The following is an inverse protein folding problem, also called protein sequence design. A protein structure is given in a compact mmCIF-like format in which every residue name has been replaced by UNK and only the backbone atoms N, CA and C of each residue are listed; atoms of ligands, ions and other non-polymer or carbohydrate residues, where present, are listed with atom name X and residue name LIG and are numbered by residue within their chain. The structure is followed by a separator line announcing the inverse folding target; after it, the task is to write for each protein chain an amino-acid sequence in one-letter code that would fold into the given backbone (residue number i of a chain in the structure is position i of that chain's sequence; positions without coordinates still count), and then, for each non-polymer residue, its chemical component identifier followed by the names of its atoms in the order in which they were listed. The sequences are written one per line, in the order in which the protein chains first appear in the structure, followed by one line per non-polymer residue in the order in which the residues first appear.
data_IF_189283254279
#
_entry.id   IF_189283254279
#
_cell.length_a   1.000
_cell.length_b   1.000
_cell.length_c   1.000
_cell.angle_alpha   90.00
_cell.angle_beta   90.00
_cell.angle_gamma   90.00
#
_symmetry.space_group_name_H-M   'P 1'
#
loop_
_entity.id
_entity.type
_entity.pdbx_description
1 polymer ?
#
# COMPACT_ATOMS: atom_id res chain seq x y z
N UNK A 1 -41.84 67.35 14.09
CA UNK A 1 -40.49 67.34 15.13
C UNK A 1 -40.91 66.10 14.91
N UNK A 2 -39.92 65.15 14.81
CA UNK A 2 -39.58 63.71 14.79
C UNK A 2 -40.45 62.62 15.00
N UNK A 3 -40.26 61.36 14.20
CA UNK A 3 -39.12 60.31 14.17
C UNK A 3 -39.40 59.52 13.27
N UNK A 4 -37.89 59.11 12.71
CA UNK A 4 -37.85 57.68 11.93
C UNK A 4 -37.81 56.54 12.51
N UNK A 5 -37.33 55.38 11.82
CA UNK A 5 -37.11 54.16 12.34
C UNK A 5 -38.24 53.25 12.54
N UNK A 6 -38.49 51.52 11.96
CA UNK A 6 -37.62 51.38 10.83
C UNK A 6 -38.15 49.48 10.81
N UNK A 7 -38.32 49.22 9.25
CA UNK A 7 -38.24 47.95 8.78
C UNK A 7 -37.71 46.98 9.77
N UNK A 8 -38.18 45.96 10.16
CA UNK A 8 -37.47 44.83 10.67
C UNK A 8 -38.09 43.60 9.97
N UNK A 9 -37.24 43.31 8.20
CA UNK A 9 -36.92 42.34 7.91
C UNK A 9 -36.70 40.84 8.64
N UNK A 10 -37.65 40.26 9.04
CA UNK A 10 -37.20 38.59 9.32
C UNK A 10 -36.53 37.64 9.11
N UNK A 11 -35.28 37.70 8.82
CA UNK A 11 -34.19 36.90 7.93
C UNK A 11 -34.57 35.00 8.57
N UNK A 12 -34.78 34.61 7.56
CA UNK A 12 -35.18 33.24 7.89
C UNK A 12 -33.12 32.39 7.66
N UNK A 13 -33.31 32.25 9.02
CA UNK A 13 -32.13 31.87 9.37
C UNK A 13 -32.08 30.15 8.94
N UNK A 14 -31.54 29.76 7.83
CA UNK A 14 -31.65 28.42 7.54
C UNK A 14 -30.14 28.12 7.98
N UNK A 15 -30.36 26.94 9.64
CA UNK A 15 -29.33 26.27 9.83
C UNK A 15 -29.22 25.30 9.04
N UNK A 16 -27.96 25.25 8.41
CA UNK A 16 -27.59 24.20 7.58
C UNK A 16 -26.63 23.10 8.19
N UNK A 17 -27.71 22.09 9.34
CA UNK A 17 -27.34 21.02 9.49
C UNK A 17 -26.50 20.12 8.76
N UNK A 18 -24.95 20.46 9.08
CA UNK A 18 -24.02 19.19 8.56
C UNK A 18 -24.11 18.05 9.04
N UNK A 19 -24.73 17.32 8.56
CA UNK A 19 -24.52 15.72 9.44
C UNK A 19 -23.19 15.49 8.84
N UNK A 20 -22.45 15.49 10.07
CA UNK A 20 -21.04 14.94 10.22
C UNK A 20 -21.09 13.08 9.87
N UNK A 21 -21.27 13.02 9.09
CA UNK A 21 -21.05 11.11 9.49
C UNK A 21 -19.72 11.01 9.51
N UNK A 22 -19.60 10.74 10.67
CA UNK A 22 -18.39 9.86 11.57
C UNK A 22 -18.78 8.17 11.73
N UNK A 23 -18.31 7.78 10.04
CA UNK A 23 -18.12 6.45 10.38
C UNK A 23 -16.85 6.12 10.51
N UNK A 24 -16.59 6.58 12.28
CA UNK A 24 -15.61 6.04 13.34
C UNK A 24 -16.02 4.00 13.42
N UNK A 25 -14.83 3.72 12.53
CA UNK A 25 -14.51 2.48 12.89
C UNK A 25 -13.62 2.38 13.58
N UNK A 26 -13.66 1.57 14.66
CA UNK A 26 -13.11 0.76 15.70
C UNK A 26 -11.61 1.05 15.59
N UNK A 27 -10.60 1.79 16.10
CA UNK A 27 -9.38 1.70 16.46
C UNK A 27 -9.17 0.38 17.57
N UNK A 28 -8.64 -0.45 16.58
CA UNK A 28 -8.67 -1.93 17.24
C UNK A 28 -6.81 -1.38 17.48
N UNK A 29 -6.31 -0.81 18.48
CA UNK A 29 -4.97 -0.85 18.87
C UNK A 29 -4.27 -2.50 18.95
N UNK A 30 -3.67 -2.59 17.69
CA UNK A 30 -2.74 -4.23 17.71
C UNK A 30 -1.71 -4.57 18.35
N UNK A 31 -2.13 -5.63 19.35
CA UNK A 31 -1.41 -6.17 20.45
C UNK A 31 -0.37 -6.78 19.78
N UNK A 32 1.14 -6.88 20.15
CA UNK A 32 2.06 -7.51 19.93
C UNK A 32 2.30 -8.60 21.03
N UNK A 33 2.45 -9.85 21.08
CA UNK A 33 2.59 -10.85 22.20
C UNK A 33 4.06 -10.71 22.89
N UNK A 34 4.74 -9.35 22.88
CA UNK A 34 5.61 -8.91 23.38
C UNK A 34 5.20 -7.77 24.16
N UNK A 35 3.79 -7.36 23.80
CA UNK A 35 3.20 -5.73 24.86
C UNK A 35 3.18 -4.49 24.58
N UNK A 36 4.35 -4.38 23.32
CA UNK A 36 3.96 -3.13 22.61
C UNK A 36 3.08 -2.71 22.28
N UNK A 37 1.93 -1.56 22.28
CA UNK A 37 1.12 -1.11 21.41
C UNK A 37 1.91 -1.00 19.59
N UNK A 38 1.28 -0.85 18.71
CA UNK A 38 1.51 -0.32 17.57
C UNK A 38 1.22 0.32 16.96
N UNK A 39 1.35 1.91 17.12
CA UNK A 39 1.04 2.99 16.73
C UNK A 39 0.54 2.69 15.16
N UNK A 40 -0.09 3.14 14.23
CA UNK A 40 -0.19 3.54 13.05
C UNK A 40 -0.29 4.92 12.49
N UNK A 41 0.57 5.45 11.38
CA UNK A 41 0.20 6.47 10.59
C UNK A 41 -0.74 5.98 9.02
N UNK A 42 -0.57 7.35 8.58
CA UNK A 42 -1.27 7.46 7.45
C UNK A 42 -0.58 8.32 6.42
N UNK A 43 -0.84 8.15 5.21
CA UNK A 43 -0.48 8.65 4.05
C UNK A 43 -1.53 8.57 3.29
N UNK A 44 -2.02 10.24 2.95
CA UNK A 44 -2.70 10.55 1.55
C UNK A 44 -2.47 11.48 0.92
N UNK A 45 -3.74 11.05 -0.30
CA UNK A 45 -3.09 12.23 -1.33
C UNK A 45 -4.18 11.64 -2.61
N UNK A 46 -3.84 11.83 -3.80
CA UNK A 46 -4.64 11.30 -5.15
C UNK A 46 -3.87 11.57 -6.00
N UNK A 47 -4.14 10.61 -6.69
CA UNK A 47 -3.05 9.84 -8.14
C UNK A 47 -4.18 9.81 -9.27
N UNK A 48 -3.98 9.67 -10.27
CA UNK A 48 -4.70 9.04 -11.45
C UNK A 48 -4.40 7.95 -11.95
N UNK A 49 -3.34 6.83 -10.92
CA UNK A 49 -2.83 5.58 -10.98
C UNK A 49 -4.46 4.84 -10.10
N UNK A 50 -4.02 3.40 -9.61
CA UNK A 50 -4.83 2.55 -9.33
C UNK A 50 -4.18 2.06 -7.52
N UNK A 51 -2.68 1.59 -7.61
CA UNK A 51 -2.52 1.01 -6.79
C UNK A 51 -0.84 2.05 -5.89
N UNK A 52 -0.78 2.03 -4.83
CA UNK A 52 0.12 2.28 -3.92
C UNK A 52 0.49 1.54 -3.05
N UNK A 53 1.78 0.89 -2.85
CA UNK A 53 2.21 -0.12 -2.29
C UNK A 53 3.39 0.32 -1.28
N UNK A 54 3.62 0.06 0.03
CA UNK A 54 4.46 0.53 0.77
C UNK A 54 5.34 -0.91 1.21
N UNK A 55 6.85 -0.97 0.81
CA UNK A 55 7.57 -1.62 1.41
C UNK A 55 8.52 -1.27 2.50
N UNK A 56 8.79 -1.80 4.03
CA UNK A 56 9.16 -1.47 5.21
C UNK A 56 10.33 -2.18 5.51
N UNK A 57 11.36 -1.64 6.44
CA UNK A 57 12.39 -1.77 6.55
C UNK A 57 12.76 -3.40 7.42
N UNK A 58 11.65 -4.06 7.67
CA UNK A 58 11.68 -5.04 8.65
C UNK A 58 10.45 -6.25 7.73
N UNK A 59 10.48 -5.99 6.33
CA UNK A 59 9.72 -7.33 5.62
C UNK A 59 8.02 -6.68 5.38
N UNK A 60 7.86 -5.78 5.96
CA UNK A 60 6.34 -5.13 6.25
C UNK A 60 6.13 -4.88 4.69
N UNK A 61 4.72 -5.38 4.25
CA UNK A 61 4.22 -4.76 2.95
C UNK A 61 3.31 -4.41 3.60
N UNK A 62 2.22 -3.29 2.61
CA UNK A 62 1.54 -2.50 2.80
C UNK A 62 0.73 -2.12 1.37
N UNK A 63 -0.31 -2.40 1.16
CA UNK A 63 -1.44 -1.96 -0.20
C UNK A 63 -2.52 -1.32 -0.26
N UNK A 64 -2.53 -0.46 -0.91
CA UNK A 64 -3.98 0.15 -0.95
C UNK A 64 -4.38 0.52 -2.53
N UNK A 65 -5.68 0.61 -2.56
CA UNK A 65 -5.57 1.07 -4.26
C UNK A 65 -6.41 2.51 -4.09
N UNK A 66 -6.46 3.28 -5.38
CA UNK A 66 -6.90 5.16 -5.36
C UNK A 66 -8.38 4.36 -5.60
N UNK A 67 -9.65 5.54 -4.79
CA UNK A 67 -11.08 5.37 -5.39
C UNK A 67 -11.19 5.94 -6.63
N UNK A 68 -11.80 5.84 -7.89
CA UNK A 68 -12.12 6.26 -9.26
C UNK A 68 -13.24 6.97 -8.21
N UNK A 69 -12.92 8.43 -8.99
CA UNK A 69 -13.57 9.20 -8.57
C UNK A 69 -14.57 10.38 -9.65
N UNK A 70 -14.47 9.86 -11.33
CA UNK A 70 -14.50 10.46 -12.24
C UNK A 70 -13.62 11.65 -12.38
N UNK A 71 -12.67 12.11 -11.66
CA UNK A 71 -11.59 12.83 -12.23
C UNK A 71 -10.21 12.31 -12.14
N UNK A 72 -9.30 12.92 -12.55
CA UNK A 72 -7.83 12.32 -12.71
C UNK A 72 -7.33 12.53 -11.35
N UNK A 73 -8.00 12.72 -10.18
CA UNK A 73 -7.72 12.99 -9.05
C UNK A 73 -7.83 11.94 -7.83
N UNK A 74 -7.81 10.17 -8.11
CA UNK A 74 -8.71 9.53 -7.26
C UNK A 74 -7.77 9.90 -5.82
N UNK A 75 -8.96 9.63 -4.49
CA UNK A 75 -8.28 9.42 -2.91
C UNK A 75 -7.70 8.29 -3.00
N UNK A 76 -6.42 8.29 -1.76
CA UNK A 76 -6.21 7.06 -1.71
C UNK A 76 -5.97 7.65 0.18
N UNK A 77 -5.96 6.32 0.65
CA UNK A 77 -5.27 6.24 2.31
C UNK A 77 -4.56 5.23 2.25
N UNK A 78 -3.55 4.97 2.91
CA UNK A 78 -2.58 3.93 2.99
C UNK A 78 -2.18 4.58 4.59
N UNK A 79 -2.22 3.05 5.02
CA UNK A 79 -2.23 3.37 6.93
C UNK A 79 -0.76 2.22 6.84
N UNK A 80 -0.10 2.94 7.46
CA UNK A 80 1.40 2.34 7.83
C UNK A 80 1.48 2.31 9.34
N UNK A 81 2.42 0.82 9.71
CA UNK A 81 3.06 0.65 10.86
C UNK A 81 4.44 1.87 11.14
N UNK A 82 3.63 2.56 12.25
CA UNK A 82 4.82 3.80 13.02
C UNK A 82 5.92 3.38 13.38
N UNK A 83 6.51 4.52 13.44
CA UNK A 83 8.61 4.13 13.79
C UNK A 83 8.89 3.09 12.25
N UNK A 84 8.45 2.61 11.49
CA UNK A 84 8.92 2.09 10.51
C UNK A 84 9.44 2.56 9.32
N UNK A 85 10.38 2.87 8.75
CA UNK A 85 10.89 3.19 7.49
C UNK A 85 10.21 2.35 6.06
N UNK A 86 9.57 3.25 5.45
CA UNK A 86 8.68 2.58 4.10
C UNK A 86 9.28 2.90 2.99
N UNK A 87 9.54 2.98 1.96
CA UNK A 87 9.58 2.69 0.38
C UNK A 87 8.20 3.28 0.02
N UNK A 88 7.87 4.09 -1.03
CA UNK A 88 6.50 4.20 -1.95
C UNK A 88 6.66 3.58 -3.28
N UNK A 89 5.97 2.78 -3.52
CA UNK A 89 5.81 2.45 -4.65
C UNK A 89 4.46 3.08 -5.46
N UNK A 90 3.85 3.70 -6.64
CA UNK A 90 2.88 3.67 -7.47
C UNK A 90 3.26 2.72 -8.40
N UNK A 91 1.56 2.20 -8.75
CA UNK A 91 1.59 1.29 -9.93
C UNK A 91 0.06 1.77 -10.90
N UNK A 92 0.62 2.22 -12.07
CA UNK A 92 -0.66 2.56 -12.65
C UNK A 92 -0.75 1.27 -14.21
N UNK A 93 -1.83 1.16 -14.44
CA UNK A 93 -2.34 0.64 -15.41
C UNK A 93 -1.64 -1.21 -15.46
N UNK A 94 -1.93 -0.70 -13.35
CA UNK A 94 -1.13 -2.38 -13.22
C UNK A 94 -2.24 -3.50 -14.10
N UNK A 95 -1.59 -5.12 -14.56
CA UNK A 95 -1.97 -6.18 -14.97
C UNK A 95 -1.95 -5.81 -16.77
N UNK A 96 -1.91 -4.73 -16.91
CA UNK A 96 -1.84 -3.66 -18.79
C UNK A 96 -0.49 -4.32 -19.28
N UNK A 97 -0.73 -4.61 -20.54
CA UNK A 97 0.65 -4.10 -21.10
C UNK A 97 1.56 -3.09 -21.48
N UNK A 98 0.79 -2.07 -20.72
CA UNK A 98 1.06 -0.44 -20.64
C UNK A 98 1.19 -0.39 -18.59
N UNK A 99 1.45 -1.21 -18.25
CA UNK A 99 1.94 -0.66 -16.54
C UNK A 99 3.58 -0.67 -16.63
N UNK A 100 2.62 0.35 -14.94
CA UNK A 100 4.67 1.64 -15.44
C UNK A 100 4.04 1.45 -13.65
N UNK A 101 5.53 1.03 -13.01
CA UNK A 101 5.89 1.26 -11.60
C UNK A 101 7.05 2.64 -11.59
N UNK A 102 6.02 3.03 -10.79
CA UNK A 102 6.99 4.35 -10.22
C UNK A 102 7.44 4.44 -8.53
N UNK A 103 8.85 4.15 -8.30
CA UNK A 103 9.13 4.18 -6.86
C UNK A 103 9.06 5.83 -6.72
N UNK A 104 8.46 6.23 -5.79
CA UNK A 104 8.49 7.60 -4.74
C UNK A 104 9.35 8.56 -4.15
N UNK A 105 9.93 9.41 -4.94
CA UNK A 105 11.06 9.97 -3.98
C UNK A 105 10.82 11.44 -3.27
N UNK A 106 11.08 12.26 -2.48
CA UNK A 106 10.97 13.55 -2.16
C UNK A 106 12.19 14.47 -2.13
N UNK A 107 12.05 15.65 -2.68
CA UNK A 107 13.12 16.37 -3.27
C UNK A 107 13.58 16.93 -1.45
N UNK A 108 15.27 17.24 -0.87
CA UNK A 108 15.61 17.50 0.12
C UNK A 108 16.04 19.09 0.16
N UNK A 109 16.31 19.94 0.43
CA UNK A 109 16.98 21.31 0.45
C UNK A 109 17.82 22.01 -0.28
N UNK A 110 19.00 20.65 0.00
CA UNK A 110 20.22 21.42 -0.92
C UNK A 110 19.86 21.07 -2.24
N UNK A 111 20.67 21.79 -3.18
CA UNK A 111 21.27 21.37 -4.50
C UNK A 111 22.29 20.02 -4.60
N UNK A 112 21.70 19.30 -4.82
CA UNK A 112 23.10 17.77 -4.71
C UNK A 112 22.62 16.91 -3.76
N UNK A 113 22.11 17.32 -3.06
CA UNK A 113 21.38 16.49 -2.01
C UNK A 113 20.93 14.78 -2.62
N UNK A 114 21.51 14.05 -1.86
CA UNK A 114 20.62 12.97 -2.24
C UNK A 114 18.96 12.83 -2.10
N UNK A 115 18.46 11.86 -2.97
CA UNK A 115 16.60 12.28 -2.87
C UNK A 115 16.66 11.39 -1.78
N UNK A 116 15.27 11.36 -0.78
CA UNK A 116 14.90 10.70 0.02
C UNK A 116 13.57 10.05 -0.26
N UNK A 117 14.06 8.79 -0.16
CA UNK A 117 12.71 7.22 -0.58
C UNK A 117 12.27 6.87 0.44
N UNK A 118 12.57 6.97 1.67
CA UNK A 118 11.92 6.41 2.85
C UNK A 118 11.27 7.28 3.76
N UNK A 119 9.93 6.96 3.93
CA UNK A 119 9.19 7.86 4.94
C UNK A 119 8.90 7.14 6.33
N UNK A 120 9.15 7.83 7.04
CA UNK A 120 9.16 7.23 8.80
C UNK A 120 8.44 7.99 9.81
N UNK A 121 6.73 7.08 9.48
CA UNK A 121 5.38 7.41 10.42
C UNK A 121 5.44 7.76 11.88
N UNK A 122 5.13 8.66 12.40
CA UNK A 122 4.99 8.90 13.76
C UNK A 122 3.48 8.17 13.90
N UNK A 123 3.05 7.68 15.73
CA UNK A 123 1.85 7.12 15.61
C UNK A 123 0.97 8.18 15.79
N UNK A 124 -0.56 7.76 14.74
CA UNK A 124 -1.20 8.75 14.65
C UNK A 124 -1.05 9.86 13.96
N UNK A 125 0.37 9.86 13.24
CA UNK A 125 0.44 11.32 12.37
C UNK A 125 0.10 11.65 10.97
N UNK A 126 -0.76 11.90 10.08
CA UNK A 126 -1.28 11.95 9.01
C UNK A 126 -0.44 12.69 8.15
N UNK A 127 0.35 12.11 6.33
CA UNK A 127 1.02 12.99 5.98
C UNK A 127 0.03 13.20 4.54
N UNK A 128 0.23 14.34 4.40
CA UNK A 128 -0.54 14.59 2.95
C UNK A 128 0.44 15.12 1.83
N UNK A 129 -0.02 13.77 0.63
CA UNK A 129 0.88 14.21 -0.50
C UNK A 129 0.68 15.39 -1.69
N UNK A 130 -0.85 15.48 -1.03
CA UNK A 130 -1.31 16.31 -2.23
C UNK A 130 -1.62 15.55 -3.47
N UNK A 131 -1.77 16.04 -4.84
CA UNK A 131 -2.11 15.09 -5.90
C UNK A 131 -0.49 14.63 -6.17
N UNK A 132 -0.40 13.41 -6.94
CA UNK A 132 0.90 12.82 -7.39
C UNK A 132 0.61 12.98 -8.89
N UNK A 133 0.88 14.39 -10.09
CA UNK A 133 0.61 13.67 -11.33
C UNK A 133 1.70 12.77 -11.55
N UNK A 134 0.84 11.25 -11.52
CA UNK A 134 1.62 10.51 -12.45
C UNK A 134 1.69 10.30 -13.63
N UNK A 135 3.15 9.64 -13.96
CA UNK A 135 2.94 9.51 -15.81
C UNK A 135 2.00 8.37 -16.06
N UNK A 136 1.00 8.68 -17.15
CA UNK A 136 -0.14 7.57 -17.76
C UNK A 136 0.30 6.90 -18.19
N UNK A 137 1.64 7.36 -19.50
CA UNK A 137 1.89 6.67 -20.52
C UNK A 137 3.42 6.74 -20.50
N UNK A 138 4.21 6.03 -21.03
CA UNK A 138 5.66 6.00 -21.98
C UNK A 138 5.80 6.91 -22.24
N UNK A 139 5.40 7.67 -22.85
CA UNK A 139 5.75 8.69 -23.80
C UNK A 139 6.12 9.98 -23.09
N UNK A 140 5.33 9.90 -22.09
CA UNK A 140 5.46 10.85 -20.74
C UNK A 140 7.16 10.63 -20.27
N UNK A 141 7.24 9.31 -19.93
CA UNK A 141 8.51 8.56 -19.10
C UNK A 141 9.60 8.88 -19.87
N UNK A 142 9.53 8.97 -21.52
CA UNK A 142 10.63 8.88 -22.03
C UNK A 142 11.16 10.00 -22.33
N UNK A 143 10.61 11.24 -21.77
CA UNK A 143 10.67 12.70 -22.50
C UNK A 143 11.19 13.36 -21.16
N UNK A 144 11.11 12.33 -19.56
CA UNK A 144 11.45 12.85 -18.77
C UNK A 144 12.65 12.00 -18.30
N UNK A 145 12.85 10.75 -18.55
CA UNK A 145 13.89 9.45 -18.64
C UNK A 145 14.44 8.89 -19.63
N UNK A 146 15.69 9.48 -20.46
CA UNK A 146 16.21 9.37 -21.26
C UNK A 146 16.98 7.42 -21.38
N UNK A 147 17.06 7.07 -20.14
CA UNK A 147 17.79 5.31 -20.28
C UNK A 147 16.83 4.86 -20.23
N UNK A 148 15.86 4.58 -21.36
CA UNK A 148 15.05 3.51 -21.54
C UNK A 148 14.44 2.76 -21.24
N UNK A 149 13.89 3.46 -19.64
CA UNK A 149 12.72 2.46 -18.83
C UNK A 149 11.65 1.91 -19.75
N UNK A 150 11.14 2.84 -20.53
CA UNK A 150 9.79 2.47 -21.52
C UNK A 150 10.42 1.67 -22.36
N UNK A 151 11.23 1.18 -22.65
CA UNK A 151 11.63 0.33 -23.93
C UNK A 151 11.62 -1.01 -23.86
N UNK A 152 11.89 -1.28 -22.95
CA UNK A 152 12.78 -3.43 -23.11
C UNK A 152 11.68 -4.06 -21.62
N UNK A 153 11.13 -3.28 -20.28
CA UNK A 153 10.51 -3.98 -19.20
C UNK A 153 9.84 -4.26 -19.57
N UNK A 154 9.03 -4.84 -18.91
CA UNK A 154 7.66 -5.29 -18.62
C UNK A 154 7.42 -6.13 -17.23
N UNK A 155 6.51 -5.26 -16.73
CA UNK A 155 6.20 -3.96 -16.11
C UNK A 155 7.58 -3.00 -16.78
N UNK A 156 7.39 -2.39 -16.95
CA UNK A 156 7.75 -0.29 -16.75
C UNK A 156 8.10 -0.33 -15.82
N UNK A 157 9.56 -0.47 -14.69
CA UNK A 157 10.05 -0.34 -13.76
C UNK A 157 10.47 1.28 -13.98
N UNK A 158 10.73 2.66 -13.35
CA UNK A 158 11.43 3.37 -13.59
C UNK A 158 12.77 3.17 -12.61
N UNK A 159 13.82 2.99 -13.32
CA UNK A 159 15.61 2.97 -12.92
C UNK A 159 15.68 3.76 -12.09
N UNK A 160 14.88 4.73 -11.92
CA UNK A 160 14.85 6.37 -10.72
C UNK A 160 13.70 6.80 -10.32
N UNK A 161 13.38 6.88 -8.96
CA UNK A 161 12.09 6.94 -8.30
C UNK A 161 11.74 8.89 -9.13
N UNK A 162 10.21 8.54 -8.85
CA UNK A 162 9.52 9.62 -9.38
C UNK A 162 9.55 10.67 -8.27
N UNK A 163 10.06 12.03 -9.14
CA UNK A 163 10.42 12.92 -7.26
C UNK A 163 9.26 13.67 -7.81
N UNK A 164 8.69 14.04 -6.30
CA UNK A 164 7.45 14.59 -6.13
C UNK A 164 7.88 16.19 -6.34
N UNK A 165 6.96 17.05 -7.07
CA UNK A 165 7.13 18.48 -7.33
C UNK A 165 5.93 19.66 -6.99
N UNK A 166 6.43 19.98 -6.27
CA UNK A 166 4.78 20.96 -5.44
C UNK A 166 4.07 21.77 -6.12
N UNK A 167 4.80 22.19 -7.14
CA UNK A 167 4.63 23.19 -8.40
C UNK A 167 3.70 22.69 -9.31
N UNK A 168 3.24 21.00 -8.90
CA UNK A 168 2.75 20.01 -9.86
C UNK A 168 1.46 19.68 -9.06
N UNK A 169 1.28 20.30 -7.74
CA UNK A 169 0.45 19.88 -7.08
C UNK A 169 0.67 18.84 -6.08
N UNK A 170 1.96 18.10 -6.26
CA UNK A 170 2.26 17.06 -4.75
C UNK A 170 2.49 18.15 -3.65
N UNK A 171 3.27 17.39 -2.28
CA UNK A 171 3.64 18.15 -1.12
C UNK A 171 4.48 17.36 -0.77
N UNK A 172 5.68 17.86 -0.59
CA UNK A 172 6.76 17.09 0.30
C UNK A 172 6.58 17.02 1.54
N UNK A 173 6.12 15.82 1.93
CA UNK A 173 6.47 15.48 2.98
C UNK A 173 7.27 15.97 3.97
N UNK A 174 8.45 15.86 3.78
CA UNK A 174 9.88 15.96 5.06
C UNK A 174 9.78 17.57 5.41
N UNK A 175 9.05 18.50 4.76
CA UNK A 175 8.36 19.76 5.43
C UNK A 175 7.45 19.69 6.61
N UNK A 176 7.19 18.21 7.14
CA UNK A 176 6.49 18.41 8.39
C UNK A 176 6.87 17.22 8.98
N UNK A 177 7.62 16.66 8.89
CA UNK A 177 7.86 15.63 9.78
C UNK A 177 9.51 15.69 10.36
N UNK A 178 9.43 14.82 11.26
CA UNK A 178 10.59 15.38 12.30
C UNK A 178 10.46 13.88 12.56
N UNK A 179 11.49 12.58 11.85
CA UNK A 179 11.21 11.28 12.42
C UNK A 179 11.80 10.88 13.33
N UNK A 180 13.01 11.72 13.59
CA UNK A 180 14.05 11.15 14.84
C UNK A 180 13.64 12.42 16.00
N UNK A 181 13.06 13.22 16.03
CA UNK A 181 12.01 13.87 17.38
C UNK A 181 12.84 14.63 17.53
N UNK A 182 14.12 15.44 17.06
CA UNK A 182 15.24 16.21 17.28
C UNK A 182 14.46 17.82 17.33
N UNK A 183 13.80 18.18 16.66
CA UNK A 183 12.68 19.33 16.68
C UNK A 183 12.85 20.37 15.54
N UNK A 184 13.64 19.41 14.40
CA UNK A 184 14.22 19.83 13.38
C UNK A 184 13.48 19.06 12.00
N UNK A 185 12.72 20.02 11.06
CA UNK A 185 12.05 19.09 9.96
C UNK A 185 13.40 18.37 8.94
N UNK A 186 12.47 17.73 8.66
CA UNK A 186 13.22 16.47 7.61
C UNK A 186 14.16 17.07 6.64
N UNK A 187 13.08 18.02 6.29
CA UNK A 187 13.33 19.19 5.17
C UNK A 187 14.82 19.89 5.19
N UNK A 188 14.95 20.23 6.46
CA UNK A 188 16.11 21.12 6.55
C UNK A 188 17.06 20.52 7.42
N UNK A 189 16.88 19.08 7.97
CA UNK A 189 18.08 18.00 8.43
C UNK A 189 19.18 17.70 7.65
N UNK A 190 20.31 17.78 7.87
CA UNK A 190 21.62 17.31 7.32
C UNK A 190 21.29 15.81 7.05
N UNK A 191 20.36 15.02 7.85
CA UNK A 191 20.40 13.08 7.48
C UNK A 191 18.82 13.43 7.29
N UNK A 192 18.56 14.19 7.03
CA UNK A 192 16.54 13.92 6.78
C UNK A 192 15.80 13.01 7.74
N UNK A 193 16.21 13.28 8.88
CA UNK A 193 15.48 12.39 10.38
C UNK A 193 15.76 10.85 9.99
N UNK A 194 16.62 10.46 9.44
CA UNK A 194 17.25 9.56 9.57
C UNK A 194 18.65 8.78 10.81
N UNK A 195 18.87 10.14 11.60
CA UNK A 195 20.07 10.13 12.40
C UNK A 195 21.26 10.21 12.01
N UNK A 196 22.07 10.88 12.57
CA UNK A 196 23.59 10.62 11.93
C UNK A 196 24.19 9.47 11.41
N UNK A 197 25.32 9.25 10.51
CA UNK A 197 25.52 8.16 10.01
C UNK A 197 26.61 7.39 10.83
N UNK A 198 27.36 7.27 12.06
CA UNK A 198 28.31 7.11 13.00
C UNK A 198 28.06 5.79 13.30
N UNK A 199 26.56 5.31 14.12
CA UNK A 199 26.47 4.68 14.62
C UNK A 199 25.25 3.27 14.04
N UNK A 200 24.65 3.58 12.62
CA UNK A 200 23.70 2.86 11.91
C UNK A 200 23.96 2.76 10.49
N UNK A 201 25.30 2.61 10.26
CA UNK A 201 25.11 1.65 8.55
C UNK A 201 25.21 0.24 8.63
N UNK A 202 23.50 0.08 9.38
CA UNK A 202 22.85 -0.72 8.54
C UNK A 202 22.83 -0.38 7.17
N UNK A 203 23.29 -1.37 6.47
CA UNK A 203 22.77 -1.00 5.14
C UNK A 203 21.10 -1.25 4.71
N UNK A 204 20.51 -0.31 3.77
CA UNK A 204 18.94 0.14 3.66
C UNK A 204 18.95 -1.05 2.92
N UNK A 205 17.95 -2.00 4.10
CA UNK A 205 17.56 -3.13 3.57
C UNK A 205 17.42 -3.60 2.27
N UNK A 206 16.23 -2.41 2.22
CA UNK A 206 15.14 -2.29 1.04
C UNK A 206 15.53 -1.71 -0.19
N UNK A 207 16.89 -0.67 -0.22
CA UNK A 207 17.46 -0.49 -1.02
C UNK A 207 19.24 -0.49 -1.34
N UNK A 208 19.28 -1.89 -1.86
CA UNK A 208 21.21 -2.28 -1.34
C UNK A 208 21.96 -1.55 -2.57
N UNK A 209 21.55 -1.02 -3.49
CA UNK A 209 22.41 -0.22 -4.01
C UNK A 209 22.40 1.26 -4.19
N UNK A 210 21.54 1.73 -3.19
CA UNK A 210 21.03 3.24 -2.88
C UNK A 210 20.57 3.96 -4.40
N UNK A 211 20.20 3.30 -5.09
CA UNK A 211 19.56 3.83 -6.14
C UNK A 211 18.05 4.67 -5.97
N UNK A 212 17.12 4.06 -5.15
CA UNK A 212 15.92 4.56 -4.67
C UNK A 212 14.91 3.67 -4.90
N UNK A 213 14.74 2.59 -5.52
CA UNK A 213 14.25 1.23 -6.34
C UNK A 213 14.57 0.54 -5.27
N UNK A 214 12.87 -0.02 -4.76
CA UNK A 214 13.03 -0.86 -3.85
C UNK A 214 13.82 -2.28 -4.62
N UNK A 215 14.39 -2.94 -3.51
CA UNK A 215 15.03 -4.50 -3.99
C UNK A 215 13.87 -5.01 -4.49
N UNK A 216 12.59 -5.48 -4.26
CA UNK A 216 11.46 -6.08 -4.94
C UNK A 216 11.45 -5.76 -6.61
N UNK A 217 11.66 -4.23 -6.75
CA UNK A 217 11.58 -4.26 -7.88
C UNK A 217 13.11 -3.41 -8.73
N UNK A 218 13.85 -3.35 -8.26
CA UNK A 218 14.88 -3.25 -8.67
C UNK A 218 15.64 -4.31 -9.59
N UNK A 219 16.34 -4.24 -10.41
CA UNK A 219 16.31 -5.07 -12.14
C UNK A 219 17.76 -5.43 -11.78
N UNK A 220 18.49 -4.96 -11.49
CA UNK A 220 20.05 -5.41 -10.77
C UNK A 220 20.11 -5.63 -9.16
N UNK A 221 19.42 -5.35 -8.47
CA UNK A 221 18.79 -6.32 -7.37
C UNK A 221 19.28 -7.87 -7.44
N UNK A 222 19.90 -8.62 -6.73
CA UNK A 222 20.09 -9.89 -7.02
C UNK A 222 19.77 -10.84 -5.39
N UNK A 223 18.74 -10.91 -5.16
CA UNK A 223 18.12 -11.69 -4.03
C UNK A 223 19.34 -12.86 -3.19
N UNK A 224 19.04 -12.49 -2.48
CA UNK A 224 19.73 -13.97 -1.21
C UNK A 224 19.21 -15.37 -1.99
N UNK A 225 19.72 -16.03 -0.97
CA UNK A 225 19.46 -17.86 -1.26
C UNK A 225 18.32 -17.73 -0.73
N UNK A 226 18.00 -17.45 0.72
CA UNK A 226 17.14 -17.49 1.70
C UNK A 226 16.01 -16.38 1.85
N UNK A 227 14.74 -16.34 0.94
CA UNK A 227 13.83 -15.09 0.78
C UNK A 227 12.73 -15.61 0.55
N UNK A 228 12.21 -16.21 2.03
CA UNK A 228 10.56 -16.77 1.96
C UNK A 228 9.31 -16.30 1.29
N UNK A 229 9.39 -15.10 1.39
CA UNK A 229 8.66 -14.12 0.80
C UNK A 229 8.70 -13.43 0.07
N UNK A 230 10.08 -13.35 -0.85
CA UNK A 230 10.45 -13.05 -2.33
C UNK A 230 10.24 -11.44 -1.77
N UNK A 231 10.39 -10.73 -0.60
CA UNK A 231 10.13 -9.02 -0.79
C UNK A 231 11.56 -8.80 -0.30
N UNK A 232 12.55 -9.30 -0.98
CA UNK A 232 13.94 -8.59 -1.80
C UNK A 232 14.98 -8.04 -0.24
N UNK A 233 14.17 -9.01 0.69
CA UNK A 233 14.89 -9.04 1.97
C UNK A 233 15.68 -10.81 2.60
N UNK A 234 16.62 -11.06 2.92
CA UNK A 234 17.32 -12.28 3.25
C UNK A 234 16.55 -12.66 4.62
N UNK A 235 16.12 -13.51 4.47
CA UNK A 235 15.61 -14.20 5.63
C UNK A 235 16.34 -14.20 7.37
N UNK A 236 17.68 -14.15 7.59
CA UNK A 236 18.34 -13.95 8.56
C UNK A 236 18.40 -12.21 8.92
N UNK A 237 18.06 -11.14 8.11
CA UNK A 237 17.98 -9.86 8.50
C UNK A 237 16.77 -9.31 8.02
N UNK A 238 15.64 -10.20 7.85
CA UNK A 238 14.48 -9.84 7.30
C UNK A 238 13.52 -10.43 9.62
N UNK A 239 12.71 -9.43 9.68
CA UNK A 239 12.31 -9.57 10.85
C UNK A 239 10.53 -10.47 10.74
N UNK A 240 10.25 -10.32 9.62
CA UNK A 240 8.81 -11.23 9.10
C UNK A 240 9.48 -12.18 8.01
N UNK A 241 10.18 -12.78 8.13
CA UNK A 241 10.99 -13.70 6.70
C UNK A 241 9.97 -14.82 6.44
N UNK A 242 8.94 -14.26 5.82
CA UNK A 242 8.02 -15.16 5.31
C UNK A 242 6.38 -14.66 5.35
N UNK A 243 6.19 -13.25 5.87
CA UNK A 243 5.15 -12.72 5.96
C UNK A 243 4.01 -12.73 6.59
N UNK A 244 3.63 -14.26 7.45
CA UNK A 244 2.38 -15.31 7.58
C UNK A 244 2.38 -14.80 9.23
N UNK A 245 1.61 -13.72 10.01
CA UNK A 245 1.34 -13.49 10.62
C UNK A 245 -0.77 -13.48 10.32
N UNK A 246 -0.72 -13.32 8.99
CA UNK A 246 -2.46 -12.96 8.49
C UNK A 246 -2.86 -12.08 9.26
N UNK A 247 -1.89 -10.70 9.53
CA UNK A 247 -2.38 -9.58 9.79
C UNK A 247 -1.80 -8.38 9.04
N UNK A 248 -1.08 -8.64 7.53
CA UNK A 248 -1.17 -8.20 6.81
C UNK A 248 -1.41 -8.48 5.40
N UNK A 249 -0.99 -7.75 4.38
CA UNK A 249 -1.77 -8.20 2.60
C UNK A 249 -0.64 -9.40 2.50
N UNK A 250 -1.26 -9.94 2.51
CA UNK A 250 -0.31 -11.92 2.16
C UNK A 250 -0.26 -11.16 0.38
N UNK A 251 1.10 -11.98 -0.28
CA UNK A 251 0.82 -11.80 -1.84
C UNK A 251 -0.07 -12.80 -2.44
N UNK A 252 -0.55 -11.98 -3.56
CA UNK A 252 -1.41 -12.46 -4.27
C UNK A 252 -1.05 -13.03 -5.37
N UNK A 253 -1.21 -14.50 -5.65
CA UNK A 253 -0.14 -14.97 -6.68
C UNK A 253 -0.59 -16.43 -6.71
N UNK A 254 -0.78 -17.61 -7.51
CA UNK A 254 -0.86 -18.62 -7.87
C UNK A 254 -0.56 -19.53 -6.54
N UNK A 255 0.86 -19.13 -5.87
CA UNK A 255 1.33 -20.11 -4.52
C UNK A 255 0.67 -19.65 -3.38
N UNK A 256 -0.10 -18.17 -3.22
CA UNK A 256 -0.71 -17.81 -1.91
C UNK A 256 -1.92 -18.92 -2.28
N UNK A 257 -2.96 -19.21 -2.98
CA UNK A 257 -3.47 -20.08 -3.75
C UNK A 257 -2.99 -21.62 -3.05
N UNK A 258 -2.12 -22.01 -3.56
CA UNK A 258 -2.07 -23.12 -2.99
C UNK A 258 -1.75 -23.73 -1.45
N UNK A 259 -1.25 -22.38 -0.72
CA UNK A 259 -0.93 -22.82 0.66
C UNK A 259 -1.92 -21.76 1.47
N UNK A 260 -2.53 -20.94 1.10
CA UNK A 260 -3.78 -20.54 2.19
C UNK A 260 -4.47 -20.92 3.02
N UNK A 261 -4.80 -22.38 2.70
CA UNK A 261 -5.81 -23.84 2.80
C UNK A 261 -4.79 -23.85 4.08
N UNK A 262 -3.83 -23.92 4.34
CA UNK A 262 -2.95 -24.68 6.05
C UNK A 262 -3.03 -23.20 6.76
N UNK A 263 -3.09 -21.87 6.21
CA UNK A 263 -2.79 -20.79 7.51
C UNK A 263 -4.80 -20.57 8.00
N UNK A 264 -5.87 -21.06 6.99
CA UNK A 264 -7.27 -20.50 6.99
C UNK A 264 -7.44 -21.67 8.23
N UNK A 265 -7.21 -23.02 7.86
CA UNK A 265 -7.12 -24.29 9.38
C UNK A 265 -6.97 -23.75 10.89
N UNK A 266 -6.04 -22.76 10.73
CA UNK A 266 -5.82 -22.50 11.99
C UNK A 266 -5.93 -21.08 12.30
N UNK A 267 -6.48 -20.31 11.38
CA UNK A 267 -6.45 -18.60 11.76
C UNK A 267 -7.33 -17.74 10.54
N UNK A 268 -8.50 -18.75 10.42
CA UNK A 268 -9.33 -18.00 9.51
C UNK A 268 -10.48 -16.34 10.00
N UNK A 269 -10.11 -16.49 11.33
CA UNK A 269 -10.57 -15.05 12.03
C UNK A 269 -10.06 -13.87 11.76
N UNK A 270 -8.70 -14.39 11.25
CA UNK A 270 -7.68 -13.24 10.53
C UNK A 270 -8.11 -12.65 9.68
N UNK A 271 -8.69 -13.49 8.49
CA UNK A 271 -9.11 -13.11 7.21
C UNK A 271 -10.39 -12.19 7.32
N UNK A 272 -11.07 -11.92 8.06
CA UNK A 272 -12.04 -11.31 8.08
C UNK A 272 -11.90 -9.98 8.38
N UNK A 273 -10.53 -9.30 8.37
CA UNK A 273 -10.03 -8.23 8.71
C UNK A 273 -10.08 -7.57 7.22
N UNK A 274 -9.74 -8.03 6.42
CA UNK A 274 -9.13 -8.04 4.89
C UNK A 274 -10.99 -8.25 3.92
N UNK A 275 -11.16 -9.32 4.14
CA UNK A 275 -12.24 -9.87 3.36
C UNK A 275 -13.81 -9.96 3.90
N UNK A 276 -14.08 -8.89 4.96
CA UNK A 276 -14.96 -8.85 5.89
C UNK A 276 -15.10 -10.17 6.89
N UNK A 277 -16.52 -9.66 7.67
CA UNK A 277 -16.42 -10.66 8.63
C UNK A 277 -17.48 -11.50 7.76
N UNK A 278 -17.88 -12.02 6.71
CA UNK A 278 -18.99 -12.44 6.23
C UNK A 278 -18.08 -13.26 5.25
N UNK A 279 -16.99 -12.99 5.14
CA UNK A 279 -16.04 -13.62 4.40
C UNK A 279 -16.60 -13.17 2.52
N UNK A 280 -17.60 -12.67 2.36
CA UNK A 280 -17.92 -12.65 0.55
C UNK A 280 -16.81 -10.90 -0.14
N UNK A 281 -16.08 -10.87 0.73
CA UNK A 281 -14.94 -9.84 -0.14
C UNK A 281 -15.67 -8.25 0.69
N UNK A 282 -14.21 -7.91 0.89
CA UNK A 282 -14.42 -6.14 1.32
C UNK A 282 -13.49 -5.27 0.12
N UNK A 283 -13.93 -4.21 0.45
CA UNK A 283 -12.97 -3.47 -0.09
C UNK A 283 -11.12 -3.28 -0.20
N UNK A 284 -10.73 -4.05 0.85
CA UNK A 284 -9.37 -4.54 1.09
C UNK A 284 -8.98 -5.70 0.20
N UNK A 285 -10.09 -6.60 0.25
CA UNK A 285 -9.66 -7.84 -1.13
C UNK A 285 -10.02 -7.74 -2.17
N UNK A 286 -10.09 -6.43 -2.70
CA UNK A 286 -10.31 -6.12 -4.08
C UNK A 286 -8.61 -6.41 -4.69
N UNK A 287 -9.22 -7.06 -5.73
CA UNK A 287 -8.53 -7.57 -6.76
C UNK A 287 -8.21 -6.57 -7.56
N UNK A 288 -7.01 -5.66 -7.49
CA UNK A 288 -6.86 -4.46 -8.23
C UNK A 288 -7.14 -4.46 -10.21
N UNK A 289 -6.50 -6.46 -10.24
CA UNK A 289 -6.59 -6.14 -11.33
C UNK A 289 -7.44 -7.92 -12.32
N UNK A 290 -7.34 -8.39 -13.10
CA UNK A 290 -7.95 -9.41 -13.85
C UNK A 290 -6.77 -10.38 -13.08
N UNK A 291 -7.37 -11.55 -12.18
CA UNK A 291 -6.25 -12.34 -12.22
C UNK A 291 -6.73 -13.91 -12.54
N UNK A 292 -6.19 -14.80 -12.93
CA UNK A 292 -6.39 -16.02 -12.79
C UNK A 292 -5.64 -17.27 -12.01
N UNK A 293 -6.78 -18.03 -11.34
CA UNK A 293 -6.18 -18.46 -10.19
C UNK A 293 -6.35 -20.61 -11.00
N UNK A 294 -5.58 -21.23 -10.43
CA UNK A 294 -6.16 -22.79 -10.73
C UNK A 294 -6.13 -23.02 -9.78
N UNK A 295 -7.70 -24.12 -9.65
CA UNK A 295 -7.76 -24.51 -8.05
C UNK A 295 -7.94 -25.77 -8.41
N UNK A 296 -7.32 -26.90 -7.79
CA UNK A 296 -6.62 -28.22 -7.79
C UNK A 296 -8.46 -28.56 -8.37
N UNK A 297 -9.17 -28.63 -7.93
CA UNK A 297 -10.15 -29.32 -7.59
C UNK A 297 -11.83 -28.74 -8.64
N UNK A 298 -11.61 -27.11 -8.74
CA UNK A 298 -12.13 -25.91 -9.62
C UNK A 298 -12.16 -25.46 -10.69
N UNK A 299 -10.56 -25.83 -11.18
CA UNK A 299 -10.17 -25.63 -12.71
C UNK A 299 -10.06 -23.70 -12.46
N UNK A 300 -9.98 -23.60 -13.36
CA UNK A 300 -9.52 -22.33 -13.24
C UNK A 300 -10.23 -21.34 -12.97
N UNK A 301 -10.33 -20.05 -11.71
CA UNK A 301 -10.84 -19.51 -11.30
C UNK A 301 -10.86 -17.86 -11.93
N UNK A 302 -11.99 -17.02 -12.58
CA UNK A 302 -10.87 -15.87 -13.00
C UNK A 302 -12.21 -14.78 -12.30
N UNK A 303 -10.87 -13.88 -11.99
CA UNK A 303 -11.12 -12.53 -11.49
C UNK A 303 -11.46 -11.35 -12.17
N UNK A 304 -12.51 -10.24 -12.33
CA UNK A 304 -12.09 -9.37 -13.21
C UNK A 304 -11.47 -8.16 -12.19
N UNK A 305 -10.69 -6.95 -12.83
CA UNK A 305 -10.00 -6.09 -12.22
C UNK A 305 -11.52 -5.37 -11.18
N UNK A 306 -11.04 -4.94 -10.31
CA UNK A 306 -11.94 -4.87 -8.96
C UNK A 306 -12.53 -5.31 -8.34
N UNK A 307 -12.64 -7.13 -8.74
CA UNK A 307 -13.65 -8.04 -8.25
C UNK A 307 -12.81 -8.25 -6.66
N UNK A 308 -14.07 -8.02 -5.40
CA UNK A 308 -14.10 -8.47 -4.21
C UNK A 308 -13.45 -9.61 -3.99
N UNK A 309 -12.82 -10.11 -4.01
CA UNK A 309 -12.69 -11.91 -3.45
C UNK A 309 -13.16 -11.99 -2.02
N UNK A 310 -13.35 -13.39 -1.96
CA UNK A 310 -13.68 -13.55 -0.79
C UNK A 310 -13.64 -15.41 -0.73
N UNK A 311 -14.00 -16.24 0.50
CA UNK A 311 -13.79 -17.39 0.29
C UNK A 311 -14.89 -17.87 -0.65
N UNK A 312 -16.02 -17.88 -0.45
CA UNK A 312 -17.00 -17.99 -1.23
C UNK A 312 -17.27 -18.31 -2.48
N UNK A 313 -15.81 -17.64 -3.39
CA UNK A 313 -15.57 -17.74 -4.82
C UNK A 313 -15.21 -18.71 -5.17
N UNK A 314 -14.33 -19.52 -4.30
CA UNK A 314 -13.62 -20.48 -4.29
C UNK A 314 -13.69 -22.18 -3.40
N UNK A 315 -14.24 -21.66 -2.09
CA UNK A 315 -15.04 -22.32 -1.72
C UNK A 315 -16.41 -22.21 -0.76
N UNK A 316 -16.90 -23.15 -0.45
CA UNK A 316 -18.39 -23.45 0.45
C UNK A 316 -18.32 -22.85 1.97
N UNK A 317 -17.44 -21.81 2.03
CA UNK A 317 -16.89 -21.08 3.15
C UNK A 317 -15.17 -20.75 3.55
N UNK A 318 -15.16 -20.53 5.03
CA UNK A 318 -13.72 -20.02 5.35
C UNK A 318 -13.48 -21.72 6.01
N UNK A 319 -14.35 -22.74 6.33
CA UNK A 319 -14.44 -23.52 6.95
C UNK A 319 -13.35 -24.65 6.31
N UNK A 320 -12.60 -25.60 6.29
CA UNK A 320 -12.28 -26.16 5.62
C UNK A 320 -12.59 -27.90 5.62
N UNK A 321 -13.60 -27.84 5.83
CA UNK A 321 -14.02 -29.94 6.47
C UNK A 321 -15.23 -29.76 5.22
N UNK A 322 -16.13 -29.15 3.95
CA UNK A 322 -16.77 -29.20 3.41
C UNK A 322 -16.33 -30.02 1.83
N UNK A 323 -15.57 -30.38 1.88
CA UNK A 323 -14.47 -31.21 0.68
C UNK A 323 -14.54 -32.69 0.51
N UNK A 324 -15.15 -33.65 1.84
CA UNK A 324 -15.20 -35.22 1.96
C UNK A 324 -15.68 -35.50 1.23
N UNK A 325 -16.47 -35.27 -0.07
CA UNK A 325 -17.41 -35.86 -1.12
C UNK A 325 -16.82 -37.34 -1.27
N UNK A 326 -16.90 -37.75 -0.47
CA UNK A 326 -16.63 -39.35 -0.12
C UNK A 326 -18.56 -40.05 -0.66
N UNK A 327 -18.19 -39.76 -1.50
CA UNK A 327 -19.77 -40.50 -2.36
C UNK A 327 -19.79 -41.31 -3.13
N UNK A 328 -18.77 -42.16 -2.72
CA UNK A 328 -18.46 -43.52 -3.45
C UNK A 328 -19.77 -43.93 -4.02
N UNK A 329 -20.07 -44.18 -5.30
CA UNK A 329 -21.10 -44.53 -5.78
C UNK A 329 -21.31 -45.78 -5.19
N UNK A 330 -22.11 -46.42 -4.49
CA UNK A 330 -22.51 -47.74 -4.17
C UNK A 330 -22.82 -48.64 -5.63
N UNK A 331 -22.11 -48.47 -6.44
CA UNK A 331 -22.43 -49.85 -7.63
C UNK A 331 -22.74 -51.24 -7.09
N UNK A 332 -23.88 -51.30 -7.48
CA UNK A 332 -24.42 -52.97 -7.09
C UNK A 332 -23.25 -54.04 -7.35
N UNK A 333 -23.05 -54.78 -6.52
CA UNK A 333 -22.34 -55.93 -6.50
C UNK A 333 -23.40 -57.31 -5.08
N UNK A 334 -24.55 -57.87 -5.65
CA UNK A 334 -24.80 -59.27 -5.70
C UNK A 334 -26.68 -58.93 -5.47
#
# INVERSE_FOLDING_TARGET
MKNVKHSTARGLILTLLIALLLSGCGDGGDLLADGGIIGTGSIVGTVPGTIIEAYGDQGEYFQTSSEFNNTDQHPFQLRLKARVGFYLVMIINEGTENEIVMPIAFPGNKAGDVLVTRILLHEGEVIDLGHIPLFMNCSEVLESDPNEDCVESKPFILNKPFVLNEAEGSKNPLKKMDADDDGIYDFDDDDHGYGHPSEWQLGDPQDHDNDGVPNYYDDDFIPGPNDEDEDGIDDDDDKNSGNWDGRSMHPVGQDWVDEHGEYAENYYAGCASCHGDDFLGSPLSTVPVARHFRIKEQGTKQFTARYQVGCYDCHDGPDPEDYDDDSEESEDDD
#
